data_IF_532102433206
#
_entry.id   IF_532102433206
#
_cell.length_a   1.000
_cell.length_b   1.000
_cell.length_c   1.000
_cell.angle_alpha   90.00
_cell.angle_beta   90.00
_cell.angle_gamma   90.00
#
_symmetry.space_group_name_H-M   'P 1'
#
loop_
_entity.id
_entity.type
_entity.pdbx_description
1 polymer ?
#
# COMPACT_ATOMS: atom_id res chain seq x y z
N UNK A 1 -11.23 -26.31 4.65
CA UNK A 1 -9.75 -25.60 4.89
C UNK A 1 -10.21 -23.96 4.09
N UNK A 2 -10.11 -22.91 4.90
CA UNK A 2 -10.35 -21.57 4.89
C UNK A 2 -9.87 -20.64 4.70
N UNK A 3 -8.33 -20.81 4.63
CA UNK A 3 -7.45 -19.88 4.95
C UNK A 3 -6.82 -18.84 4.00
N UNK A 4 -7.50 -18.57 2.96
CA UNK A 4 -7.25 -17.60 1.44
C UNK A 4 -7.31 -16.32 1.48
N UNK A 5 -9.09 -16.32 1.68
CA UNK A 5 -10.02 -15.76 1.72
C UNK A 5 -9.80 -14.50 3.24
N UNK A 6 -8.86 -15.20 4.60
CA UNK A 6 -8.42 -14.87 5.52
C UNK A 6 -7.41 -14.17 5.10
N UNK A 7 -6.38 -14.75 4.36
CA UNK A 7 -4.98 -13.68 3.86
C UNK A 7 -5.10 -12.99 3.11
N UNK A 8 -6.39 -12.59 1.93
CA UNK A 8 -6.14 -11.15 1.50
C UNK A 8 -6.79 -10.06 2.44
N UNK A 9 -8.06 -10.85 3.01
CA UNK A 9 -8.51 -9.61 3.64
C UNK A 9 -7.65 -9.49 4.70
N UNK A 10 -6.57 -10.15 5.43
CA UNK A 10 -5.75 -9.57 6.18
C UNK A 10 -5.01 -9.01 5.81
N UNK A 11 -4.57 -8.98 4.76
CA UNK A 11 -3.58 -8.00 3.85
C UNK A 11 -4.26 -6.52 3.81
N UNK A 12 -4.61 -6.72 3.29
CA UNK A 12 -6.13 -5.02 3.20
C UNK A 12 -6.20 -4.79 4.04
N UNK A 13 -6.30 -5.43 5.46
CA UNK A 13 -6.71 -4.48 6.77
C UNK A 13 -5.31 -4.19 7.03
N UNK A 14 -4.31 -5.08 6.90
CA UNK A 14 -2.87 -4.36 7.39
C UNK A 14 -2.95 -2.83 6.56
N UNK A 15 -2.96 -3.19 5.29
CA UNK A 15 -2.58 -2.14 4.30
C UNK A 15 -3.41 -0.51 4.78
N UNK A 16 -4.66 -1.36 5.07
CA UNK A 16 -5.46 0.26 5.89
C UNK A 16 -4.96 0.29 7.39
N UNK A 17 -4.88 -0.56 7.83
CA UNK A 17 -3.90 0.05 9.41
C UNK A 17 -2.99 0.75 8.72
N UNK A 18 -1.64 0.43 8.32
CA UNK A 18 -0.41 1.11 7.73
C UNK A 18 -0.87 2.23 7.57
N UNK A 19 -1.51 2.70 6.65
CA UNK A 19 -1.95 4.04 5.76
C UNK A 19 -2.36 4.70 7.06
N UNK A 20 -3.67 4.73 7.18
CA UNK A 20 -4.29 5.19 9.16
C UNK A 20 -3.21 5.49 9.93
N UNK A 21 -2.35 4.99 10.34
CA UNK A 21 -1.30 4.63 11.51
C UNK A 21 -0.17 5.70 10.99
N UNK A 22 -0.03 6.15 9.55
CA UNK A 22 1.32 7.41 9.45
C UNK A 22 0.56 8.78 9.54
N UNK A 23 -0.60 8.59 9.08
CA UNK A 23 -1.51 10.10 9.46
C UNK A 23 -1.14 10.35 10.78
N UNK A 24 -1.24 10.30 11.85
CA UNK A 24 -0.80 10.85 13.10
C UNK A 24 0.78 10.83 13.38
N UNK A 25 1.42 9.72 12.69
CA UNK A 25 3.19 10.09 13.03
C UNK A 25 3.28 11.38 12.12
N UNK A 26 2.99 11.40 10.93
CA UNK A 26 3.15 12.50 10.12
C UNK A 26 2.71 14.02 10.84
N UNK A 27 1.78 14.06 10.87
CA UNK A 27 1.49 15.09 12.04
C UNK A 27 2.15 15.40 13.34
N UNK A 28 2.49 14.13 13.90
CA UNK A 28 3.25 14.91 14.90
C UNK A 28 4.95 14.85 14.42
N UNK A 29 5.44 14.36 13.38
CA UNK A 29 6.73 15.08 12.32
C UNK A 29 6.57 16.24 12.00
N UNK A 30 5.95 16.97 12.17
CA UNK A 30 5.77 18.94 11.70
C UNK A 30 6.32 19.22 13.12
N UNK A 31 6.00 19.35 13.95
CA UNK A 31 6.60 20.60 15.08
C UNK A 31 7.52 19.70 15.37
N UNK A 32 8.18 18.39 15.56
CA UNK A 32 9.15 17.72 15.74
C UNK A 32 10.34 18.48 14.53
N UNK A 33 10.47 18.79 13.35
CA UNK A 33 10.83 19.62 12.65
C UNK A 33 11.12 20.57 13.44
N UNK A 34 10.42 21.72 13.70
CA UNK A 34 10.70 22.83 14.06
C UNK A 34 11.11 22.76 14.92
N UNK A 35 11.09 22.10 16.42
CA UNK A 35 11.88 22.10 17.33
C UNK A 35 13.57 21.82 17.50
N UNK A 36 14.15 20.75 16.34
CA UNK A 36 15.05 20.99 16.00
C UNK A 36 15.72 19.80 16.95
N UNK A 37 14.90 18.65 17.29
CA UNK A 37 15.34 17.34 18.03
C UNK A 37 16.01 16.94 17.61
N UNK A 38 17.58 16.92 16.60
CA UNK A 38 18.12 16.06 15.81
C UNK A 38 18.34 14.63 16.14
N UNK A 39 18.53 14.56 17.81
CA UNK A 39 18.34 12.93 18.18
C UNK A 39 16.87 12.14 17.83
N UNK A 40 15.62 12.68 18.41
CA UNK A 40 14.76 12.35 18.27
C UNK A 40 14.01 11.78 16.76
N UNK A 41 14.37 12.79 16.17
CA UNK A 41 14.22 13.29 14.33
C UNK A 41 14.92 12.12 13.93
N UNK A 42 16.09 11.68 14.34
CA UNK A 42 16.59 10.25 13.49
C UNK A 42 15.84 8.75 13.50
N UNK A 43 15.40 9.04 14.78
CA UNK A 43 14.48 7.72 14.71
C UNK A 43 13.35 7.35 14.22
N UNK A 44 12.75 9.03 14.36
CA UNK A 44 11.38 9.03 13.55
C UNK A 44 11.38 8.67 12.35
N UNK A 45 12.58 9.38 11.37
CA UNK A 45 13.19 9.09 10.39
C UNK A 45 13.12 7.75 9.71
N UNK A 46 13.70 7.28 10.35
CA UNK A 46 14.18 5.77 10.42
C UNK A 46 12.37 4.67 10.45
N UNK A 47 12.25 4.94 11.71
CA UNK A 47 10.36 4.35 11.71
C UNK A 47 9.69 4.61 10.50
N UNK A 48 9.58 6.15 9.97
CA UNK A 48 8.81 6.27 8.95
C UNK A 48 9.22 5.44 7.34
N UNK A 49 10.45 5.69 7.23
CA UNK A 49 11.67 4.67 6.19
C UNK A 49 10.99 3.23 6.75
N UNK A 50 10.59 2.43 6.92
CA UNK A 50 10.48 1.51 7.47
C UNK A 50 8.84 1.03 7.19
N UNK A 51 7.92 2.06 7.68
CA UNK A 51 6.63 1.89 7.43
C UNK A 51 6.30 2.39 6.11
N UNK A 52 7.16 3.17 5.00
CA UNK A 52 7.27 3.41 3.75
C UNK A 52 7.40 1.93 2.99
N UNK A 53 8.41 1.73 3.45
CA UNK A 53 9.10 0.56 2.89
C UNK A 53 8.17 -0.71 2.94
N UNK A 54 7.53 -1.00 3.86
CA UNK A 54 6.47 -2.33 4.41
C UNK A 54 5.48 -1.37 3.55
N UNK A 55 4.56 -0.45 3.43
CA UNK A 55 3.45 -0.02 2.26
C UNK A 55 3.62 0.01 1.09
N UNK A 56 5.28 -0.25 0.65
CA UNK A 56 5.62 -0.55 -0.87
C UNK A 56 5.41 -1.85 -1.47
N UNK A 57 6.00 -2.60 -0.08
CA UNK A 57 6.01 -4.27 -0.52
C UNK A 57 4.67 -4.03 -0.50
N UNK A 58 3.61 -3.90 0.18
CA UNK A 58 2.20 -4.71 -0.17
C UNK A 58 1.81 -3.79 -1.14
N UNK A 59 2.01 -2.49 -1.67
CA UNK A 59 0.99 -2.49 -3.01
C UNK A 59 1.97 -2.99 -4.06
N UNK A 60 3.11 -3.38 -4.27
CA UNK A 60 3.88 -3.81 -5.25
C UNK A 60 2.90 -5.44 -5.37
N UNK A 61 2.69 -5.87 -3.83
CA UNK A 61 1.89 -7.40 -4.01
C UNK A 61 0.49 -7.41 -4.51
N UNK A 62 -0.32 -5.72 -4.34
CA UNK A 62 -1.62 -5.65 -4.43
C UNK A 62 -1.91 -5.08 -6.16
N UNK A 63 -0.12 -4.55 -6.87
CA UNK A 63 -0.64 -4.24 -8.32
C UNK A 63 -0.08 -5.55 -9.21
N UNK A 64 0.49 -6.85 -8.60
CA UNK A 64 0.08 -7.91 -9.45
C UNK A 64 -0.79 -7.69 -9.90
N UNK A 65 -1.99 -8.55 -10.71
CA UNK A 65 -3.15 -8.64 -11.03
C UNK A 65 -3.25 -10.43 -10.10
N UNK A 66 -4.15 -9.53 -8.99
CA UNK A 66 -4.85 -10.84 -8.70
C UNK A 66 -6.28 -11.37 -9.05
N UNK A 67 -5.59 -11.85 -9.88
CA UNK A 67 -6.65 -13.29 -10.59
C UNK A 67 -7.49 -14.00 -10.09
N UNK A 68 -8.66 -13.19 -9.51
CA UNK A 68 -10.20 -13.49 -8.84
C UNK A 68 -10.02 -15.11 -9.53
N UNK A 69 -10.11 -15.70 -10.62
CA UNK A 69 -9.66 -17.17 -10.64
C UNK A 69 -9.57 -18.09 -9.95
N UNK A 70 -8.56 -17.94 -8.44
CA UNK A 70 -7.94 -19.10 -7.49
C UNK A 70 -9.44 -18.86 -6.71
N UNK A 71 -10.25 -18.14 -6.33
CA UNK A 71 -10.98 -17.79 -5.35
C UNK A 71 -12.26 -17.70 -5.85
N UNK A 72 -12.82 -17.77 -7.15
CA UNK A 72 -13.81 -18.28 -7.56
C UNK A 72 -13.64 -19.64 -8.23
N UNK A 73 -12.56 -20.55 -8.57
CA UNK A 73 -12.51 -21.56 -8.71
C UNK A 73 -12.56 -22.63 -7.23
N UNK A 74 -12.02 -22.18 -6.20
CA UNK A 74 -12.05 -22.62 -4.76
C UNK A 74 -13.94 -22.83 -4.40
N UNK A 75 -14.23 -21.28 -4.49
CA UNK A 75 -16.06 -21.87 -4.01
C UNK A 75 -16.74 -22.38 -4.96
N UNK A 76 -16.80 -22.15 -6.29
CA UNK A 76 -16.99 -23.40 -7.35
C UNK A 76 -16.91 -24.88 -6.70
N UNK A 77 -15.43 -25.60 -6.37
CA UNK A 77 -15.11 -26.08 -5.79
C UNK A 77 -15.84 -26.74 -4.41
N UNK A 78 -16.18 -25.84 -3.37
CA UNK A 78 -17.09 -26.01 -2.29
C UNK A 78 -18.38 -25.80 -2.44
N UNK A 79 -19.03 -25.73 -3.84
CA UNK A 79 -20.45 -25.62 -4.07
C UNK A 79 -21.22 -24.40 -3.12
N UNK A 80 -20.08 -23.59 -2.54
CA UNK A 80 -20.83 -22.15 -2.39
C UNK A 80 -21.10 -21.28 -3.60
N UNK A 81 -22.17 -20.32 -3.54
CA UNK A 81 -22.68 -19.43 -4.23
C UNK A 81 -21.79 -18.01 -4.74
N UNK A 82 -21.67 -18.09 -5.79
CA UNK A 82 -20.57 -17.08 -6.53
C UNK A 82 -21.72 -16.23 -6.97
N UNK A 83 -22.34 -15.58 -6.11
CA UNK A 83 -23.32 -14.50 -6.18
C UNK A 83 -22.89 -13.24 -6.20
N UNK A 84 -21.61 -12.90 -5.32
CA UNK A 84 -20.63 -11.68 -5.15
C UNK A 84 -20.36 -11.53 -6.40
N UNK A 85 -19.07 -12.61 -6.82
CA UNK A 85 -19.21 -12.16 -8.20
C UNK A 85 -19.66 -11.84 -9.20
N UNK A 86 -20.43 -12.49 -9.95
CA UNK A 86 -21.65 -12.40 -10.36
C UNK A 86 -22.05 -11.46 -10.40
N UNK A 87 -22.66 -10.43 -9.54
CA UNK A 87 -23.41 -9.26 -9.47
C UNK A 87 -22.30 -8.12 -9.67
N UNK A 88 -20.97 -8.41 -8.90
CA UNK A 88 -20.13 -7.16 -8.80
C UNK A 88 -19.24 -6.92 -10.13
N UNK A 89 -19.16 -8.20 -10.67
CA UNK A 89 -18.40 -8.44 -12.14
C UNK A 89 -18.93 -9.07 -13.26
N UNK A 90 -20.53 -8.64 -13.20
CA UNK A 90 -21.13 -8.77 -14.37
C UNK A 90 -20.76 -10.47 -15.22
N UNK A 91 -20.80 -11.37 -14.86
CA UNK A 91 -20.19 -12.88 -15.11
C UNK A 91 -20.99 -13.72 -14.49
N UNK A 92 -21.14 -14.88 -15.11
CA UNK A 92 -21.46 -16.47 -14.60
C UNK A 92 -20.87 -17.45 -15.07
N UNK A 93 -20.71 -18.16 -13.76
CA UNK A 93 -19.61 -19.17 -13.79
C UNK A 93 -18.33 -19.22 -13.67
N UNK A 94 -17.92 -19.86 -13.66
CA UNK A 94 -15.94 -20.00 -13.73
C UNK A 94 -15.85 -19.63 -15.18
N UNK A 95 -15.60 -20.53 -15.87
CA UNK A 95 -15.43 -20.18 -16.93
C UNK A 95 -16.20 -19.54 -17.93
N UNK A 96 -17.83 -20.19 -17.54
CA UNK A 96 -18.77 -19.34 -18.31
C UNK A 96 -20.27 -19.85 -17.55
N UNK A 97 -21.22 -19.47 -18.57
CA UNK A 97 -22.89 -20.07 -17.38
C UNK A 97 -22.84 -21.56 -17.72
N UNK A 98 -22.56 -21.91 -18.92
CA UNK A 98 -22.16 -24.00 -19.14
C UNK A 98 -21.58 -24.17 -17.80
N UNK A 99 -20.77 -23.74 -17.47
CA UNK A 99 -20.52 -24.67 -15.53
C UNK A 99 -21.64 -25.03 -14.89
N UNK A 100 -22.62 -24.23 -14.95
CA UNK A 100 -23.90 -24.74 -14.02
C UNK A 100 -24.61 -25.77 -14.77
N UNK A 101 -24.51 -25.60 -16.04
CA UNK A 101 -25.15 -26.83 -16.81
C UNK A 101 -24.37 -27.84 -16.32
N UNK A 102 -23.14 -27.74 -16.71
CA UNK A 102 -22.24 -29.20 -16.62
C UNK A 102 -22.11 -30.03 -15.30
N UNK A 103 -22.29 -28.45 -14.20
CA UNK A 103 -22.87 -29.44 -12.92
C UNK A 103 -23.94 -29.67 -12.69
N UNK A 104 -24.82 -30.07 -13.30
CA UNK A 104 -26.12 -30.14 -13.17
C UNK A 104 -26.77 -29.33 -12.53
N UNK A 105 -26.47 -28.13 -12.11
CA UNK A 105 -26.70 -26.89 -11.59
C UNK A 105 -27.78 -26.07 -11.96
N UNK A 106 -28.89 -25.36 -11.59
CA UNK A 106 -29.61 -24.40 -12.05
C UNK A 106 -28.85 -23.05 -12.22
N UNK A 107 -28.56 -22.22 -13.28
CA UNK A 107 -27.57 -21.24 -13.52
C UNK A 107 -28.70 -20.20 -12.77
N UNK A 108 -28.22 -19.84 -11.74
CA UNK A 108 -28.72 -18.57 -10.48
C UNK A 108 -28.94 -17.36 -11.22
N UNK A 109 -30.07 -16.35 -11.09
CA UNK A 109 -30.71 -14.85 -10.93
C UNK A 109 -29.61 -14.03 -11.11
N UNK A 110 -28.49 -14.11 -10.52
CA UNK A 110 -27.50 -13.04 -10.39
C UNK A 110 -26.43 -13.45 -11.77
N UNK A 111 -26.95 -14.47 -12.27
CA UNK A 111 -25.94 -14.56 -13.78
C UNK A 111 -27.05 -13.37 -14.88
N UNK A 112 -27.89 -12.94 -14.36
CA UNK A 112 -29.15 -12.06 -15.21
C UNK A 112 -29.01 -10.86 -15.33
N UNK A 113 -28.37 -9.95 -16.41
CA UNK A 113 -29.41 -8.55 -15.52
C UNK A 113 -30.48 -8.40 -15.30
N UNK A 114 -30.44 -7.55 -14.18
CA UNK A 114 -31.44 -7.12 -13.52
C UNK A 114 -32.24 -8.01 -12.97
N UNK A 115 -31.54 -9.33 -12.69
CA UNK A 115 -32.69 -10.72 -12.04
C UNK A 115 -33.60 -10.96 -13.47
N UNK A 116 -33.26 -10.89 -14.66
CA UNK A 116 -34.98 -10.93 -15.27
C UNK A 116 -34.90 -12.51 -16.14
N UNK A 117 -33.99 -13.60 -15.82
CA UNK A 117 -33.89 -14.70 -15.68
C UNK A 117 -34.07 -15.13 -17.59
N UNK A 118 -34.06 -14.37 -18.32
CA UNK A 118 -33.89 -14.26 -19.22
C UNK A 118 -32.73 -14.81 -20.53
N UNK A 119 -32.59 -15.62 -21.63
CA UNK A 119 -31.47 -15.68 -22.13
C UNK A 119 -30.79 -14.65 -22.65
N UNK A 120 -31.58 -13.76 -23.04
CA UNK A 120 -30.98 -12.38 -23.59
C UNK A 120 -29.84 -11.96 -22.63
N UNK A 121 -30.11 -11.90 -21.46
CA UNK A 121 -29.59 -11.04 -20.70
C UNK A 121 -28.76 -11.88 -19.83
N UNK A 122 -28.12 -13.15 -20.01
CA UNK A 122 -27.41 -13.81 -19.38
C UNK A 122 -25.77 -13.44 -19.59
N UNK A 123 -25.46 -13.23 -18.84
CA UNK A 123 -23.67 -12.84 -18.50
C UNK A 123 -23.21 -14.16 -19.21
N UNK A 124 -22.51 -13.90 -20.54
CA UNK A 124 -21.71 -15.43 -21.15
C UNK A 124 -20.58 -15.19 -21.01
N UNK A 125 -19.73 -14.39 -19.84
CA UNK A 125 -18.52 -14.44 -19.73
C UNK A 125 -18.11 -14.87 -18.20
N UNK A 126 -17.10 -15.91 -18.41
CA UNK A 126 -16.84 -16.46 -16.65
C UNK A 126 -16.26 -15.18 -15.62
N UNK A 127 -16.24 -15.81 -14.50
CA UNK A 127 -15.93 -14.83 -13.51
C UNK A 127 -14.20 -14.97 -13.82
N UNK A 128 -13.74 -16.02 -13.28
CA UNK A 128 -12.69 -16.48 -13.51
C UNK A 128 -11.67 -15.38 -14.80
N UNK A 129 -12.29 -15.10 -15.78
CA UNK A 129 -11.67 -14.43 -17.15
C UNK A 129 -11.83 -12.42 -16.48
N UNK A 130 -12.72 -12.27 -16.10
CA UNK A 130 -12.64 -10.59 -15.33
C UNK A 130 -11.81 -10.64 -13.95
N UNK A 131 -10.79 -10.31 -14.61
CA UNK A 131 -9.84 -9.40 -13.57
C UNK A 131 -10.50 -8.26 -12.45
N UNK A 132 -11.22 -9.13 -11.83
CA UNK A 132 -11.80 -7.63 -10.63
C UNK A 132 -10.43 -6.44 -10.36
N UNK A 133 -10.07 -5.67 -11.08
CA UNK A 133 -9.75 -4.54 -10.93
C UNK A 133 -10.47 -3.70 -9.25
N UNK A 134 -9.48 -3.88 -8.70
CA UNK A 134 -9.55 -3.14 -7.51
C UNK A 134 -10.11 -1.28 -8.06
N UNK A 135 -11.05 -0.68 -7.47
CA UNK A 135 -11.31 0.84 -8.38
C UNK A 135 -10.00 1.52 -7.57
N UNK A 136 -9.02 0.60 -6.17
CA UNK A 136 -8.35 1.30 -5.49
C UNK A 136 -7.13 1.73 -5.48
N UNK A 137 -6.31 1.14 -6.88
CA UNK A 137 -5.31 0.75 -6.81
C UNK A 137 -4.12 2.28 -6.96
N UNK A 138 -4.83 2.67 -8.36
CA UNK A 138 -4.39 4.22 -8.43
C UNK A 138 -4.28 5.22 -7.48
N UNK A 139 -5.73 5.08 -6.77
CA UNK A 139 -5.41 6.36 -6.07
C UNK A 139 -4.22 5.48 -4.27
N UNK A 140 -4.45 4.42 -3.86
CA UNK A 140 -3.05 4.02 -3.51
C UNK A 140 -1.62 3.86 -3.49
N UNK A 141 -1.36 4.04 -4.73
CA UNK A 141 0.22 4.33 -5.60
C UNK A 141 0.26 5.75 -5.59
N UNK A 142 -0.57 6.44 -5.94
CA UNK A 142 -0.34 7.96 -6.02
C UNK A 142 0.12 8.22 -4.54
N UNK A 143 -0.94 7.93 -3.44
CA UNK A 143 -0.15 8.42 -2.14
C UNK A 143 0.77 7.42 -1.62
N UNK A 144 1.32 6.71 -1.80
CA UNK A 144 2.30 5.90 -1.46
C UNK A 144 3.77 6.76 -2.30
N UNK A 145 3.54 7.09 -3.42
CA UNK A 145 4.45 8.10 -4.32
C UNK A 145 5.00 9.75 -3.83
N UNK A 146 3.65 9.89 -3.25
CA UNK A 146 3.82 11.24 -2.41
C UNK A 146 4.69 11.36 -1.65
N UNK A 147 4.02 9.91 -0.35
CA UNK A 147 4.78 9.67 1.15
C UNK A 147 6.25 9.50 0.54
N UNK A 148 6.61 8.48 0.10
CA UNK A 148 8.09 8.52 -0.59
C UNK A 148 8.69 9.52 -0.70
N UNK A 149 8.39 10.76 -1.75
CA UNK A 149 8.76 11.84 -2.02
C UNK A 149 9.12 12.79 -1.03
N UNK A 150 7.74 12.64 0.14
CA UNK A 150 8.44 13.64 1.54
C UNK A 150 9.05 12.66 2.97
N UNK A 151 9.12 11.56 2.45
CA UNK A 151 11.05 11.15 3.28
C UNK A 151 11.77 11.02 2.67
N UNK A 152 11.44 11.43 1.71
CA UNK A 152 12.96 11.41 1.12
C UNK A 152 13.57 13.19 1.20
N UNK A 153 12.65 14.11 0.80
CA UNK A 153 12.59 15.38 1.18
C UNK A 153 13.24 15.77 2.66
N UNK A 154 12.53 14.83 3.86
CA UNK A 154 13.27 15.11 5.16
C UNK A 154 14.82 14.01 5.43
N UNK A 155 14.88 13.56 4.43
CA UNK A 155 16.29 12.69 4.44
C UNK A 155 17.27 13.41 3.87
N UNK A 156 16.82 14.03 3.21
CA UNK A 156 18.15 14.69 2.84
C UNK A 156 18.67 16.33 3.41
N UNK A 157 17.16 16.55 4.11
CA UNK A 157 17.21 17.80 5.30
C UNK A 157 17.72 17.30 6.69
N UNK A 158 17.69 15.96 7.11
CA UNK A 158 18.63 15.74 7.86
C UNK A 158 20.19 15.34 7.65
N UNK A 159 20.46 15.10 6.36
CA UNK A 159 21.77 14.81 5.45
C UNK A 159 22.61 16.29 5.69
N UNK A 160 21.57 17.07 5.34
CA UNK A 160 21.95 19.20 5.01
C UNK A 160 22.45 19.53 6.81
N UNK A 161 21.78 18.90 8.03
CA UNK A 161 21.81 19.62 8.88
C UNK A 161 23.43 18.90 9.70
N UNK A 162 23.36 17.83 9.33
CA UNK A 162 24.41 16.76 9.79
C UNK A 162 25.65 17.53 9.16
N UNK A 163 25.80 17.58 7.25
CA UNK A 163 26.83 18.12 7.32
C UNK A 163 27.22 19.69 7.46
N UNK A 164 26.05 20.60 7.86
CA UNK A 164 26.52 21.99 8.44
C UNK A 164 26.59 21.75 9.93
N UNK A 165 27.00 20.44 10.42
CA UNK A 165 26.35 20.65 11.90
C UNK A 165 28.31 20.23 11.90
N UNK A 166 28.40 19.56 11.27
CA UNK A 166 29.98 18.86 10.93
C UNK A 166 30.98 20.04 10.77
N UNK A 167 30.41 20.67 9.18
CA UNK A 167 31.26 21.66 8.77
C UNK A 167 31.63 22.88 9.94
N UNK A 168 30.45 23.18 10.97
CA UNK A 168 30.82 23.99 12.44
C UNK A 168 31.77 23.58 13.53
N UNK A 169 31.61 22.16 13.21
CA UNK A 169 32.66 21.81 14.14
C UNK A 169 34.09 21.97 13.45
N UNK A 170 34.15 21.42 12.67
CA UNK A 170 35.55 21.56 11.81
C UNK A 170 35.84 23.21 11.67
N UNK A 171 35.22 24.11 11.77
CA UNK A 171 35.73 25.73 11.65
C UNK A 171 35.80 25.75 12.98
N UNK A 172 35.25 25.75 14.16
CA UNK A 172 35.49 25.46 15.21
C UNK A 172 36.92 25.06 16.48
N UNK A 173 37.00 23.82 15.36
CA UNK A 173 39.05 23.04 15.36
C UNK A 173 39.47 23.91 15.12
N UNK A 174 39.82 24.85 13.93
CA UNK A 174 40.51 25.61 13.19
C UNK A 174 40.66 26.66 13.79
N UNK A 175 39.87 26.96 14.90
CA UNK A 175 39.84 28.76 15.62
C UNK A 175 41.20 28.55 16.52
N UNK A 176 41.43 27.81 17.30
CA UNK A 176 42.99 27.77 17.98
C UNK A 176 44.22 28.51 17.83
N UNK A 177 44.78 29.46 17.61
CA UNK A 177 46.09 30.13 17.36
C UNK A 177 46.06 31.45 16.75
N UNK A 178 45.24 32.46 17.67
CA UNK A 178 45.72 34.08 17.15
C UNK A 178 45.52 34.27 18.55
N UNK A 179 45.90 34.15 19.64
CA UNK A 179 45.80 34.83 20.71
C UNK A 179 47.11 34.52 21.48
N UNK A 180 48.38 34.43 21.21
CA UNK A 180 49.67 34.53 21.76
C UNK A 180 50.25 34.53 20.81
N UNK A 181 50.61 35.88 20.37
CA UNK A 181 52.04 36.21 20.00
C UNK A 181 52.17 37.93 20.05
N UNK A 182 51.62 38.05 21.41
CA UNK A 182 52.65 39.86 22.07
C UNK A 182 53.52 39.02 23.11
N UNK A 183 54.52 38.28 22.66
CA UNK A 183 55.91 38.53 23.14
C UNK A 183 56.50 39.77 23.34
N UNK A 184 56.60 40.77 24.00
CA UNK A 184 57.62 40.27 25.11
C UNK A 184 58.78 40.63 24.05
N UNK A 185 59.44 41.80 23.39
CA UNK A 185 60.66 42.15 23.46
C UNK A 185 60.66 43.46 23.44
N UNK A 186 61.51 43.29 24.44
CA UNK A 186 62.58 44.83 25.43
C UNK A 186 61.64 46.06 25.87
#
# INVERSE_FOLDING_TARGET
MDCWRCLFKTYMIIAICVSVGKIPLLIVGIPMVFLKLTRRLRIYVTVLFLATWLQMMLTILFSQEYQAISDVLRLWANHKSLEFFEVHSTCCGVVGPDDYKLANMMVPPSCFKDRSGELEDQYQVGCSTRSVKPVFPVVQVVSVLLQYGLVLVLAVYLVILKRTEIRRRTMWSLSPTEVNSVDSDE
#
